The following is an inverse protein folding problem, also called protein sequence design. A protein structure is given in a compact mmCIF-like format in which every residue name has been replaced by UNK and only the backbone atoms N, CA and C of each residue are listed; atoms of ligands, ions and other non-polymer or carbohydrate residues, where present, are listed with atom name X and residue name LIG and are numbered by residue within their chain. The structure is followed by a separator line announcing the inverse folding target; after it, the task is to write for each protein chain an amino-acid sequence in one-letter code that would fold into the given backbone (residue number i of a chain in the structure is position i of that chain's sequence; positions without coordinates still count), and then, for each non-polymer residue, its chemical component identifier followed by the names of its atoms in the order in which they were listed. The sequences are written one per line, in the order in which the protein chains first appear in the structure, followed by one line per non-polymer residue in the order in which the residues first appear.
data_IF_880179721593
#
_entry.id   IF_880179721593
#
_cell.length_a   1.000
_cell.length_b   1.000
_cell.length_c   1.000
_cell.angle_alpha   90.00
_cell.angle_beta   90.00
_cell.angle_gamma   90.00
#
_symmetry.space_group_name_H-M   'P 1'
#
loop_
_entity.id
_entity.type
_entity.pdbx_description
1 polymer ?
#
# COMPACT_ATOMS: atom_id res chain seq x y z
N UNK A 1 -23.76 -15.24 5.46
CA UNK A 1 -24.03 -14.87 6.99
C UNK A 1 -23.24 -13.25 6.99
N UNK A 2 -24.40 -12.21 7.56
CA UNK A 2 -23.56 -10.97 7.94
C UNK A 2 -23.04 -10.65 9.02
N UNK A 3 -22.25 -10.36 8.74
CA UNK A 3 -21.31 -9.90 10.49
C UNK A 3 -20.89 -8.24 10.48
N UNK A 4 -21.35 -8.23 11.39
CA UNK A 4 -20.97 -6.49 11.92
C UNK A 4 -21.20 -5.93 13.28
N UNK A 5 -20.22 -5.05 13.11
CA UNK A 5 -20.39 -4.22 14.50
C UNK A 5 -19.19 -3.38 14.59
N UNK A 6 -19.23 -2.28 15.69
CA UNK A 6 -17.80 -0.84 15.65
C UNK A 6 -16.68 -1.63 16.19
N UNK A 7 -15.80 -1.17 15.63
CA UNK A 7 -14.68 -1.30 15.36
C UNK A 7 -14.07 -1.45 17.15
N UNK A 8 -14.48 -0.82 17.91
CA UNK A 8 -13.92 -0.75 18.92
C UNK A 8 -14.42 -2.19 19.95
N UNK A 9 -15.32 -2.84 19.40
CA UNK A 9 -15.49 -4.17 20.18
C UNK A 9 -14.86 -5.00 19.56
N UNK A 10 -14.74 -5.16 18.17
CA UNK A 10 -13.42 -5.98 17.34
C UNK A 10 -12.94 -5.20 16.33
N UNK A 11 -11.76 -5.27 16.57
CA UNK A 11 -11.19 -4.48 16.09
C UNK A 11 -10.62 -4.93 14.75
N UNK A 12 -10.07 -4.62 13.32
CA UNK A 12 -10.10 -4.93 12.35
C UNK A 12 -9.29 -5.88 11.73
N UNK A 13 -8.00 -6.47 12.86
CA UNK A 13 -6.89 -7.13 13.38
C UNK A 13 -7.95 -8.33 13.06
N UNK A 14 -8.92 -8.64 14.04
CA UNK A 14 -9.58 -9.67 14.72
C UNK A 14 -10.72 -10.36 13.94
N UNK A 15 -11.30 -9.02 13.10
CA UNK A 15 -12.17 -9.23 11.43
C UNK A 15 -11.44 -10.20 10.68
N UNK A 16 -10.52 -9.42 10.11
CA UNK A 16 -9.60 -10.35 9.31
C UNK A 16 -9.39 -11.29 9.77
N UNK A 17 -8.80 -11.82 10.93
CA UNK A 17 -8.86 -13.27 11.43
C UNK A 17 -9.53 -14.13 11.26
N UNK A 18 -10.71 -13.66 11.62
CA UNK A 18 -12.53 -14.60 11.99
C UNK A 18 -12.72 -14.67 10.32
N UNK A 19 -12.20 -13.80 9.30
CA UNK A 19 -12.45 -14.68 7.93
C UNK A 19 -11.61 -15.09 7.06
N UNK A 20 -10.71 -14.90 7.77
CA UNK A 20 -9.81 -16.14 7.02
C UNK A 20 -9.93 -17.16 7.38
N UNK A 21 -9.96 -17.49 9.01
CA UNK A 21 -10.47 -18.77 9.49
C UNK A 21 -11.54 -19.49 9.05
N UNK A 22 -12.59 -18.97 8.97
CA UNK A 22 -14.13 -19.35 8.53
C UNK A 22 -14.17 -19.07 6.70
N UNK A 23 -12.98 -19.04 6.58
CA UNK A 23 -13.31 -19.30 4.54
C UNK A 23 -13.80 -18.45 3.79
N UNK A 24 -14.31 -16.99 4.53
CA UNK A 24 -15.42 -16.49 3.89
C UNK A 24 -14.59 -15.89 2.50
N UNK A 25 -16.06 -15.78 2.04
CA UNK A 25 -15.95 -14.93 0.25
C UNK A 25 -17.31 -14.12 0.75
N UNK A 26 -16.70 -12.82 0.36
CA UNK A 26 -17.40 -11.80 0.12
C UNK A 26 -16.97 -10.28 0.15
N UNK A 27 -17.70 -9.08 0.69
CA UNK A 27 -17.04 -8.21 1.01
C UNK A 27 -17.37 -7.06 2.10
N UNK A 28 -16.17 -6.76 3.10
CA UNK A 28 -15.82 -6.34 4.08
C UNK A 28 -16.00 -4.78 3.47
N UNK A 29 -16.64 -4.06 3.98
CA UNK A 29 -17.15 -2.73 4.53
C UNK A 29 -16.56 -2.02 5.87
N UNK A 30 -16.02 -1.04 6.05
CA UNK A 30 -15.48 -0.04 7.16
C UNK A 30 -15.63 1.16 7.13
N UNK A 31 -16.37 1.68 7.95
CA UNK A 31 -16.40 3.42 7.77
C UNK A 31 -16.19 4.46 9.28
N UNK A 32 -15.68 5.24 8.62
CA UNK A 32 -14.96 5.65 10.40
C UNK A 32 -15.29 7.54 10.33
N UNK A 33 -16.51 7.69 11.02
CA UNK A 33 -16.64 9.41 10.95
C UNK A 33 -15.64 10.44 11.49
N UNK A 34 -14.85 10.14 12.36
CA UNK A 34 -13.68 10.30 12.31
C UNK A 34 -12.59 11.17 11.43
N UNK A 35 -12.81 10.18 10.34
CA UNK A 35 -11.40 10.20 9.20
C UNK A 35 -12.36 10.54 8.06
N UNK A 36 -13.72 10.59 8.18
CA UNK A 36 -14.51 11.02 6.81
C UNK A 36 -14.28 9.89 6.02
N UNK A 37 -13.88 9.11 5.87
CA UNK A 37 -13.71 7.44 5.13
C UNK A 37 -14.12 6.55 5.12
N UNK A 38 -14.14 5.68 3.93
CA UNK A 38 -14.61 4.13 3.99
C UNK A 38 -13.71 3.77 3.18
N UNK A 39 -14.01 2.32 3.75
CA UNK A 39 -12.58 1.08 3.44
C UNK A 39 -13.33 0.09 2.80
N UNK A 40 -13.32 -0.41 1.75
CA UNK A 40 -13.66 -1.73 1.08
C UNK A 40 -12.21 -2.55 0.84
N UNK A 41 -12.61 -4.06 1.38
CA UNK A 41 -11.89 -5.18 1.18
C UNK A 41 -12.88 -6.17 0.47
N UNK A 42 -11.92 -7.12 -0.78
CA UNK A 42 -12.92 -8.27 -1.21
C UNK A 42 -12.20 -9.54 -0.64
N UNK A 43 -13.06 -10.12 -0.07
CA UNK A 43 -12.54 -11.75 0.24
C UNK A 43 -12.89 -12.55 -0.65
N UNK A 44 -11.82 -13.78 -1.22
CA UNK A 44 -11.99 -15.02 -1.33
C UNK A 44 -11.79 -16.28 -0.47
N UNK A 45 -12.06 -17.04 -0.10
CA UNK A 45 -11.70 -18.07 0.74
C UNK A 45 -10.83 -17.44 1.57
N UNK A 46 -11.21 -16.45 2.70
CA UNK A 46 -10.41 -16.16 3.77
C UNK A 46 -9.09 -15.33 3.10
N UNK A 47 -8.99 -15.19 1.78
CA UNK A 47 -7.64 -14.55 1.19
C UNK A 47 -8.02 -13.39 0.56
N UNK A 48 -7.30 -12.03 1.07
CA UNK A 48 -7.72 -10.44 0.21
C UNK A 48 -7.30 -10.94 -1.43
N UNK A 49 -8.03 -10.43 -1.74
CA UNK A 49 -8.16 -10.50 -3.67
C UNK A 49 -8.26 -8.57 -3.69
N UNK A 50 -9.06 -8.25 -3.25
CA UNK A 50 -8.66 -6.40 -3.79
C UNK A 50 -8.91 -5.85 -2.19
N UNK A 51 -8.70 -4.41 -2.47
CA UNK A 51 -8.64 -3.43 -1.09
C UNK A 51 -9.12 -2.04 -1.31
N UNK A 52 -9.70 -1.09 -1.05
CA UNK A 52 -9.86 0.27 -1.81
C UNK A 52 -10.30 0.73 -0.27
N UNK A 53 -9.62 2.36 -0.44
CA UNK A 53 -10.52 3.45 0.59
C UNK A 53 -10.94 4.72 -0.21
N UNK A 54 -12.08 5.44 0.02
CA UNK A 54 -12.37 6.24 -0.10
C UNK A 54 -12.07 7.63 -0.96
N UNK A 55 -10.92 7.85 0.42
CA UNK A 55 -10.08 9.05 0.17
C UNK A 55 -9.04 9.05 -0.68
N UNK A 56 -8.41 7.68 -1.21
CA UNK A 56 -7.24 7.27 -2.47
C UNK A 56 -7.60 5.73 -2.61
N UNK A 57 -9.07 5.96 -3.77
CA UNK A 57 -9.21 4.64 -4.46
C UNK A 57 -7.97 4.07 -4.94
N UNK A 58 -7.94 2.70 -5.18
CA UNK A 58 -6.61 1.92 -5.56
C UNK A 58 -7.16 2.13 -7.24
N UNK A 59 -6.09 2.53 -8.07
CA UNK A 59 -5.86 2.90 -9.59
C UNK A 59 -5.17 2.22 -9.53
N UNK A 60 -4.53 1.42 -10.77
CA UNK A 60 -3.88 0.74 -10.89
C UNK A 60 -2.67 1.93 -12.71
N UNK A 61 -4.08 2.36 -12.81
CA UNK A 61 -3.26 3.69 -14.04
C UNK A 61 -2.28 4.42 -13.04
N UNK A 62 -2.54 5.30 -11.47
CA UNK A 62 -2.21 6.09 -11.09
C UNK A 62 -0.93 5.68 -10.48
N UNK A 63 -0.66 4.17 -9.73
CA UNK A 63 0.37 3.36 -10.12
C UNK A 63 1.40 3.13 -10.53
N UNK A 64 0.92 2.84 -12.22
CA UNK A 64 2.22 2.72 -12.76
C UNK A 64 2.52 3.65 -13.35
N UNK A 65 1.36 4.91 -13.50
CA UNK A 65 2.07 6.25 -13.95
C UNK A 65 3.12 6.85 -12.56
N UNK A 66 3.50 6.41 -11.44
CA UNK A 66 3.96 7.42 -10.43
C UNK A 66 5.23 6.04 -10.48
N UNK A 67 5.06 4.97 -10.82
CA UNK A 67 6.07 3.88 -11.32
C UNK A 67 7.02 4.70 -12.71
N UNK A 68 6.76 5.22 -13.28
CA UNK A 68 6.95 5.52 -14.74
C UNK A 68 7.17 4.96 -15.51
N UNK A 69 6.11 3.57 -15.43
CA UNK A 69 6.17 2.73 -16.46
C UNK A 69 4.70 2.46 -17.50
N UNK A 70 3.82 3.53 -17.36
CA UNK A 70 2.59 4.17 -18.09
C UNK A 70 2.65 5.20 -18.80
N UNK A 71 2.82 5.72 -19.69
CA UNK A 71 2.48 6.51 -20.61
C UNK A 71 1.37 7.17 -20.92
N UNK A 72 0.94 8.25 -21.41
CA UNK A 72 -0.42 8.61 -21.89
C UNK A 72 -0.75 7.51 -23.18
N UNK A 73 0.52 7.56 -23.95
CA UNK A 73 0.65 6.59 -25.60
C UNK A 73 -0.30 5.44 -25.25
N UNK A 74 1.03 4.93 -24.28
CA UNK A 74 0.68 3.62 -23.68
C UNK A 74 -0.72 3.17 -23.06
N UNK A 75 -1.16 4.12 -22.32
CA UNK A 75 -2.62 4.16 -22.28
C UNK A 75 -3.70 4.17 -23.50
N UNK A 76 -3.28 5.06 -24.06
CA UNK A 76 -4.33 5.31 -25.44
C UNK A 76 -4.16 4.06 -26.54
N UNK A 77 -3.06 3.65 -26.46
CA UNK A 77 -2.55 2.29 -27.40
C UNK A 77 -3.44 1.29 -26.72
N UNK A 78 -3.34 0.97 -25.25
CA UNK A 78 -4.13 -0.18 -24.78
C UNK A 78 -5.98 -0.31 -24.58
N UNK A 79 -6.07 1.14 -24.43
CA UNK A 79 -7.34 1.19 -24.49
C UNK A 79 -8.18 1.00 -26.04
N UNK A 80 -7.32 1.59 -27.08
CA UNK A 80 -7.65 1.15 -28.41
C UNK A 80 -7.86 -0.40 -28.95
N UNK A 81 -7.41 -1.35 -28.17
CA UNK A 81 -7.65 -2.76 -28.69
C UNK A 81 -8.77 -3.38 -28.09
N UNK A 82 -9.82 -3.60 -28.73
CA UNK A 82 -10.70 -3.94 -28.14
C UNK A 82 -11.00 -5.51 -26.84
N UNK A 83 -11.14 -5.10 -26.23
CA UNK A 83 -11.41 -6.03 -25.16
C UNK A 83 -12.56 -6.93 -24.59
N UNK A 84 -12.63 -8.16 -24.27
CA UNK A 84 -13.47 -8.77 -23.79
C UNK A 84 -14.52 -7.74 -22.69
N UNK A 85 -15.33 -8.10 -22.60
CA UNK A 85 -16.61 -7.80 -21.51
C UNK A 85 -15.80 -8.03 -20.30
N UNK A 86 -15.42 -6.93 -19.30
CA UNK A 86 -15.34 -7.71 -17.88
C UNK A 86 -13.36 -7.95 -17.45
N UNK A 87 -12.48 -7.75 -19.15
CA UNK A 87 -11.54 -7.69 -18.84
C UNK A 87 -11.08 -6.51 -17.88
N UNK A 88 -10.35 -6.35 -17.24
CA UNK A 88 -9.91 -5.51 -16.26
C UNK A 88 -8.53 -4.39 -17.36
N UNK A 89 -8.93 -3.29 -16.69
CA UNK A 89 -7.16 -2.28 -17.23
C UNK A 89 -6.22 -2.50 -16.87
N UNK A 90 -6.09 -3.65 -16.03
CA UNK A 90 -4.21 -4.17 -15.69
C UNK A 90 -4.04 -5.35 -16.91
N UNK A 91 -4.94 -5.90 -16.86
CA UNK A 91 -4.77 -7.19 -17.95
C UNK A 91 -5.14 -7.04 -18.96
N UNK A 92 -5.36 -5.71 -19.76
CA UNK A 92 -4.77 -4.69 -21.14
C UNK A 92 -4.19 -4.59 -20.96
N UNK A 93 -2.84 -3.92 -19.85
CA UNK A 93 -1.99 -3.55 -19.63
C UNK A 93 -1.20 -4.39 -20.07
N UNK A 94 -0.75 -5.45 -19.52
CA UNK A 94 -0.10 -6.92 -19.60
C UNK A 94 -0.19 -7.58 -20.63
N UNK A 95 -1.60 -7.45 -21.50
CA UNK A 95 -1.67 -8.21 -22.73
C UNK A 95 -0.92 -7.36 -23.86
N UNK A 96 -0.65 -5.68 -23.73
CA UNK A 96 0.02 -4.92 -24.70
C UNK A 96 1.14 -4.78 -24.29
N UNK A 97 1.61 -5.12 -23.05
CA UNK A 97 3.18 -5.78 -23.06
C UNK A 97 3.91 -4.79 -22.24
N UNK A 98 3.12 -3.36 -21.73
CA UNK A 98 3.17 -2.12 -21.13
C UNK A 98 3.93 -2.98 -19.87
N UNK A 99 3.30 -3.68 -19.31
CA UNK A 99 4.03 -3.84 -17.55
C UNK A 99 4.08 -5.59 -17.67
N UNK A 100 4.69 -6.37 -17.27
CA UNK A 100 5.05 -8.03 -17.41
C UNK A 100 3.76 -8.06 -15.98
N UNK A 101 3.15 -9.79 -16.06
CA UNK A 101 2.24 -9.99 -14.86
C UNK A 101 2.73 -10.02 -13.47
N UNK A 102 4.04 -10.14 -13.45
CA UNK A 102 4.76 -10.86 -12.49
C UNK A 102 4.57 -8.80 -11.60
N UNK A 103 5.10 -7.79 -12.11
CA UNK A 103 5.33 -6.10 -11.99
C UNK A 103 3.93 -6.53 -11.52
N UNK A 104 2.67 -6.27 -12.65
CA UNK A 104 1.01 -6.14 -12.15
C UNK A 104 0.97 -6.47 -10.71
N UNK A 105 1.15 -8.15 -10.74
CA UNK A 105 0.77 -8.94 -9.49
C UNK A 105 1.81 -7.91 -8.26
N UNK A 106 2.70 -7.56 -8.02
CA UNK A 106 3.58 -6.82 -7.11
C UNK A 106 2.76 -5.44 -6.78
N UNK A 107 2.89 -4.72 -8.17
CA UNK A 107 2.25 -3.23 -7.40
C UNK A 107 0.68 -3.38 -7.11
N UNK A 108 0.03 -4.61 -7.79
CA UNK A 108 -1.30 -4.69 -6.86
C UNK A 108 -1.32 -5.44 -5.47
N UNK A 109 0.04 -6.04 -5.29
CA UNK A 109 0.06 -6.76 -3.70
C UNK A 109 0.66 -5.43 -2.63
N UNK A 110 1.31 -4.19 -3.30
CA UNK A 110 1.81 -3.09 -2.21
C UNK A 110 0.36 -2.25 -1.65
N UNK A 111 -0.37 -1.92 -3.08
CA UNK A 111 -1.43 -1.29 -3.12
C UNK A 111 -2.74 -2.08 -2.18
N UNK A 112 -2.73 -3.07 -1.88
CA UNK A 112 -3.74 -3.92 -1.20
C UNK A 112 -3.07 -3.73 0.47
N UNK A 113 -1.51 -3.86 0.59
CA UNK A 113 -0.79 -3.77 1.55
C UNK A 113 -1.36 -2.28 2.59
N UNK A 114 -1.35 -1.39 1.49
CA UNK A 114 -0.89 -0.06 2.10
C UNK A 114 -2.63 0.53 2.36
N UNK A 115 -4.08 -0.33 1.50
CA UNK A 115 -5.05 0.05 2.24
C UNK A 115 -5.34 -0.45 3.32
N UNK A 116 -4.96 -1.80 3.81
CA UNK A 116 -5.41 -2.97 4.53
C UNK A 116 -4.71 -2.16 5.67
N UNK A 117 -3.05 -1.92 5.97
CA UNK A 117 -2.46 -1.22 6.81
C UNK A 117 -3.04 0.08 7.75
N UNK A 118 -3.89 1.20 6.54
CA UNK A 118 -4.35 1.88 6.78
C UNK A 118 -5.84 1.84 7.48
N UNK A 119 -6.71 0.65 7.45
CA UNK A 119 -7.64 0.70 8.06
C UNK A 119 -7.50 -0.21 9.21
N UNK A 120 -6.01 -0.87 9.58
CA UNK A 120 -5.71 -1.61 10.58
C UNK A 120 -5.30 -0.31 11.77
N UNK A 121 -4.92 0.92 11.01
CA UNK A 121 -5.14 2.32 11.90
C UNK A 121 -5.90 2.79 12.61
N UNK A 122 -7.41 2.12 12.12
CA UNK A 122 -8.67 2.97 12.79
C UNK A 122 -9.29 2.36 13.34
N UNK A 123 -8.90 3.24 14.68
CA UNK A 123 -9.48 2.66 16.09
C UNK A 123 -11.14 2.81 16.42
N UNK A 124 -11.50 3.45 15.47
CA UNK A 124 -12.60 3.70 15.98
C UNK A 124 -13.93 3.38 14.56
N UNK A 125 -14.81 3.14 14.46
CA UNK A 125 -15.97 3.22 13.14
C UNK A 125 -16.74 1.73 13.25
N UNK A 126 -17.77 1.17 12.62
CA UNK A 126 -17.93 0.65 12.17
C UNK A 126 -17.71 -0.19 10.69
N UNK A 127 -17.53 -1.89 10.56
CA UNK A 127 -17.78 -2.41 9.68
C UNK A 127 -19.03 -3.40 9.53
N UNK A 128 -18.90 -3.63 8.48
CA UNK A 128 -19.90 -4.70 7.60
C UNK A 128 -19.58 -5.95 6.62
N UNK A 129 -19.29 -6.97 6.95
CA UNK A 129 -19.01 -8.28 5.90
C UNK A 129 -20.11 -9.01 5.20
N UNK A 130 -20.55 -8.35 4.11
CA UNK A 130 -21.55 -9.61 3.43
C UNK A 130 -21.08 -10.60 2.44
N UNK A 131 -21.62 -11.82 2.31
CA UNK A 131 -20.98 -12.98 1.54
C UNK A 131 -21.77 -12.54 0.02
N UNK A 132 -21.02 -12.58 -0.76
CA UNK A 132 -21.19 -12.56 -2.01
C UNK A 132 -20.17 -13.42 -3.10
N UNK A 133 -20.94 -13.30 -4.42
CA UNK A 133 -19.62 -13.90 -5.56
C UNK A 133 -18.92 -12.98 -6.05
N UNK A 134 -17.52 -13.19 -5.45
CA UNK A 134 -16.13 -12.28 -6.31
C UNK A 134 -16.18 -11.87 -7.66
N UNK A 135 -17.11 -13.32 -8.49
CA UNK A 135 -16.91 -13.57 -9.82
C UNK A 135 -17.21 -12.91 -10.55
N UNK A 136 -18.07 -11.73 -10.28
CA UNK A 136 -18.87 -11.05 -10.72
C UNK A 136 -17.64 -8.97 -10.87
N UNK A 137 -17.14 -9.18 -10.07
CA UNK A 137 -15.76 -7.88 -10.12
C UNK A 137 -15.31 -7.91 -11.32
N UNK A 138 -14.59 -7.52 -11.45
CA UNK A 138 -13.63 -7.06 -12.71
C UNK A 138 -12.14 -6.53 -11.98
N UNK A 139 -11.84 -7.52 -11.21
CA UNK A 139 -10.10 -7.11 -11.26
C UNK A 139 -9.08 -7.13 -11.53
N UNK A 140 -8.38 -6.39 -11.54
CA UNK A 140 -7.41 -6.23 -12.50
C UNK A 140 -6.43 -7.41 -12.88
N UNK A 141 -5.61 -8.60 -11.76
CA UNK A 141 -5.49 -9.29 -11.79
C UNK A 141 -5.96 -10.22 -10.09
N UNK A 142 -5.56 -11.67 -10.83
CA UNK A 142 -6.19 -13.12 -9.86
C UNK A 142 -4.89 -13.31 -8.81
N UNK A 143 -4.41 -11.93 -7.85
CA UNK A 143 -3.76 -11.80 -6.55
C UNK A 143 -4.65 -12.91 -5.67
N UNK A 144 -4.26 -13.06 -4.80
CA UNK A 144 -4.52 -13.62 -3.59
C UNK A 144 -3.90 -13.45 -2.67
N UNK A 145 -3.69 -12.40 -1.48
CA UNK A 145 -3.07 -12.53 -1.01
C UNK A 145 -3.38 -13.01 0.58
N UNK A 146 -2.06 -13.68 1.42
CA UNK A 146 -3.02 -14.23 2.96
C UNK A 146 -2.99 -13.36 3.67
N UNK A 147 -4.28 -13.21 4.41
CA UNK A 147 -4.72 -12.51 5.13
C UNK A 147 -4.08 -12.84 6.64
N UNK A 148 -3.22 -13.76 6.97
CA UNK A 148 -2.31 -13.57 7.66
C UNK A 148 -0.85 -13.11 7.47
N UNK A 149 -0.45 -13.00 6.35
CA UNK A 149 0.78 -12.25 5.68
C UNK A 149 0.11 -11.03 6.10
N UNK A 150 -0.65 -10.61 5.76
CA UNK A 150 -1.22 -9.08 5.73
C UNK A 150 -0.83 -8.21 7.00
N UNK A 151 -1.72 -9.56 8.40
CA UNK A 151 -1.21 -9.43 9.76
C UNK A 151 -0.08 -9.14 10.31
N UNK A 152 0.89 -10.18 10.16
CA UNK A 152 1.74 -10.07 10.21
C UNK A 152 2.92 -9.18 9.97
N UNK A 153 3.16 -8.79 8.61
CA UNK A 153 3.68 -7.57 8.31
C UNK A 153 2.98 -6.10 9.06
N UNK A 154 1.41 -5.97 9.12
CA UNK A 154 1.09 -5.03 9.77
C UNK A 154 1.53 -5.17 11.32
N UNK A 155 1.45 -5.99 12.50
CA UNK A 155 2.34 -6.47 13.54
C UNK A 155 3.71 -5.57 13.45
N UNK A 156 4.32 -6.25 12.29
CA UNK A 156 5.92 -6.05 11.81
C UNK A 156 5.78 -4.82 12.02
N UNK A 157 5.28 -3.85 10.89
CA UNK A 157 5.48 -2.34 10.65
C UNK A 157 4.93 -1.26 11.87
N UNK A 158 4.21 -1.85 12.49
CA UNK A 158 4.08 -1.05 14.01
C UNK A 158 5.36 -1.25 15.25
N UNK A 159 5.65 -2.41 15.12
CA UNK A 159 6.82 -2.28 16.01
C UNK A 159 8.17 -1.65 15.25
N UNK A 160 8.44 -2.15 13.76
CA UNK A 160 9.30 -1.12 13.68
C UNK A 160 9.12 0.53 13.27
N UNK A 161 7.87 0.63 13.12
CA UNK A 161 7.45 2.47 13.49
C UNK A 161 7.85 3.27 14.84
N UNK A 162 7.33 2.01 15.26
CA UNK A 162 7.58 2.32 17.34
C UNK A 162 9.24 2.12 17.57
N UNK A 163 10.26 2.31 16.87
CA UNK A 163 11.47 1.81 17.18
C UNK A 163 12.01 3.37 15.88
N UNK A 164 11.34 3.75 14.82
CA UNK A 164 11.83 4.02 14.19
C UNK A 164 11.10 5.80 14.53
N UNK A 165 10.15 6.26 15.08
CA UNK A 165 9.96 7.64 15.92
C UNK A 165 10.88 7.87 16.86
N UNK A 166 11.63 6.85 17.22
CA UNK A 166 12.32 7.33 18.45
C UNK A 166 13.64 8.60 17.58
N UNK A 167 13.72 8.34 16.32
CA UNK A 167 15.27 9.09 15.71
C UNK A 167 14.04 9.69 14.42
N UNK A 168 13.30 9.45 14.22
CA UNK A 168 12.04 9.88 12.58
C UNK A 168 10.96 10.69 13.69
N UNK A 169 10.44 11.35 14.93
CA UNK A 169 9.67 11.47 15.31
C UNK A 169 8.25 11.86 14.11
N UNK A 170 8.55 12.94 12.99
CA UNK A 170 7.47 12.90 12.33
C UNK A 170 7.73 12.85 10.91
N UNK A 171 6.96 12.17 9.94
CA UNK A 171 7.31 12.46 8.51
C UNK A 171 6.95 13.83 8.11
N UNK A 172 6.88 14.72 8.91
CA UNK A 172 6.75 16.67 8.47
C UNK A 172 8.13 17.20 8.77
N UNK A 173 9.07 16.11 9.45
CA UNK A 173 10.41 16.33 9.78
C UNK A 173 11.56 16.75 8.34
N UNK A 174 11.87 17.69 8.09
CA UNK A 174 12.86 17.75 7.52
C UNK A 174 14.31 17.57 7.41
N UNK A 175 14.89 16.33 6.84
CA UNK A 175 15.90 15.95 6.94
C UNK A 175 17.13 16.54 6.41
N UNK A 176 18.24 16.78 6.91
CA UNK A 176 19.46 17.93 6.47
C UNK A 176 20.42 16.68 6.69
N UNK A 177 21.52 17.15 5.79
CA UNK A 177 23.04 15.94 5.97
C UNK A 177 23.90 16.40 6.69
N UNK A 178 24.23 15.76 7.65
CA UNK A 178 25.17 15.95 8.41
C UNK A 178 26.45 16.93 7.91
N UNK A 179 27.26 17.64 8.28
CA UNK A 179 28.36 17.88 8.18
C UNK A 179 29.54 17.04 7.88
N UNK A 180 30.47 16.80 6.77
CA UNK A 180 31.25 15.57 6.32
C UNK A 180 32.75 16.11 8.07
N UNK A 181 32.51 15.72 9.04
CA UNK A 181 33.63 15.68 9.78
C UNK A 181 34.93 14.74 9.50
N UNK A 182 35.97 15.10 9.40
CA UNK A 182 37.31 14.61 8.70
C UNK A 182 38.06 13.33 9.73
N UNK A 183 38.64 12.29 8.61
CA UNK A 183 38.58 11.10 9.12
C UNK A 183 37.76 10.18 9.47
N UNK A 184 36.40 9.97 9.50
CA UNK A 184 35.69 9.15 9.15
C UNK A 184 34.82 8.71 8.50
N UNK A 185 35.40 9.10 6.59
CA UNK A 185 34.70 7.98 5.97
C UNK A 185 33.80 6.95 5.95
N UNK A 186 32.80 6.78 6.37
CA UNK A 186 32.38 5.77 6.77
C UNK A 186 32.06 5.36 5.18
N UNK A 187 32.27 4.41 4.66
CA UNK A 187 31.69 3.71 3.46
C UNK A 187 29.99 3.38 3.80
N UNK A 188 29.34 4.43 2.53
CA UNK A 188 27.86 4.10 3.15
C UNK A 188 27.63 2.77 1.89
N UNK A 189 27.35 1.92 2.54
CA UNK A 189 26.54 0.75 1.36
C UNK A 189 25.19 0.72 1.40
N UNK A 190 25.23 1.27 0.56
CA UNK A 190 23.69 2.01 -0.02
C UNK A 190 22.90 1.45 -0.58
N UNK A 191 21.78 0.82 -0.73
CA UNK A 191 20.86 -0.13 -1.94
C UNK A 191 20.56 0.77 -2.84
N UNK A 192 20.68 0.84 -4.03
CA UNK A 192 20.44 1.97 -5.00
C UNK A 192 18.79 2.20 -4.68
N UNK A 193 17.45 1.93 -4.29
CA UNK A 193 16.78 3.06 -3.65
C UNK A 193 17.11 3.86 -2.41
N UNK A 194 17.69 3.54 -1.69
CA UNK A 194 18.57 4.38 -0.46
C UNK A 194 18.99 5.97 -0.77
N UNK A 195 19.83 5.06 -1.81
CA UNK A 195 20.56 6.04 -2.77
C UNK A 195 19.50 7.60 -3.63
N UNK A 196 18.74 6.89 -4.11
CA UNK A 196 17.29 7.73 -4.87
C UNK A 196 16.83 8.47 -3.30
N UNK A 197 16.29 8.19 -2.40
CA UNK A 197 16.15 9.03 -1.05
C UNK A 197 16.97 9.85 -0.44
N UNK A 198 18.38 9.52 -0.23
CA UNK A 198 19.37 10.49 0.08
C UNK A 198 19.62 11.37 -1.09
N UNK A 199 19.76 11.40 -2.52
CA UNK A 199 19.49 12.48 -3.49
C UNK A 199 18.23 13.63 -3.21
N UNK A 200 17.41 12.83 -2.15
CA UNK A 200 16.06 13.98 -2.38
C UNK A 200 16.25 15.01 -1.14
N UNK A 201 17.45 14.43 -0.75
CA UNK A 201 17.56 15.07 0.81
C UNK A 201 18.69 16.75 0.51
N UNK A 202 17.78 18.08 1.11
CA UNK A 202 18.05 19.32 0.31
C UNK A 202 17.80 19.85 1.72
N UNK A 203 17.68 19.89 2.61
CA UNK A 203 17.11 20.78 3.41
C UNK A 203 15.81 21.39 3.80
N UNK A 204 15.12 21.77 2.57
CA UNK A 204 13.67 22.29 2.48
C UNK A 204 12.69 21.01 2.08
N UNK A 205 12.67 19.45 1.74
CA UNK A 205 11.05 18.60 1.30
C UNK A 205 11.44 18.16 2.86
N UNK A 206 10.27 17.79 3.24
CA UNK A 206 9.84 16.66 4.13
C UNK A 206 9.73 15.64 3.65
N UNK A 207 9.63 14.36 4.75
CA UNK A 207 9.68 12.72 4.34
C UNK A 207 8.36 12.76 3.70
N UNK A 208 7.60 13.35 3.66
CA UNK A 208 6.36 13.23 2.74
C UNK A 208 6.56 13.89 1.64
N UNK A 209 6.78 14.94 1.21
CA UNK A 209 7.43 15.24 0.15
C UNK A 209 8.27 14.34 -0.56
N UNK A 210 9.28 13.68 -0.09
CA UNK A 210 10.35 13.07 -0.85
C UNK A 210 9.50 11.76 -1.06
N UNK A 211 8.61 10.94 0.05
CA UNK A 211 7.69 9.82 -0.67
C UNK A 211 6.91 10.01 -1.62
N UNK A 212 6.12 11.38 -1.99
CA UNK A 212 5.09 11.44 -2.98
C UNK A 212 6.13 11.77 -3.77
N UNK A 213 7.46 12.35 -4.38
CA UNK A 213 8.44 12.60 -5.37
C UNK A 213 8.79 11.23 -5.79
N UNK A 214 9.03 10.29 -5.19
CA UNK A 214 9.68 8.70 -5.60
C UNK A 214 8.37 7.95 -5.68
N UNK A 215 7.30 8.27 -5.54
CA UNK A 215 6.89 7.39 -5.40
C UNK A 215 6.32 6.15 -4.75
N UNK A 216 7.21 6.43 -3.34
CA UNK A 216 7.12 5.37 -2.24
C UNK A 216 6.28 5.36 -1.26
N UNK A 217 6.30 4.57 -0.47
CA UNK A 217 5.17 4.75 1.06
C UNK A 217 5.89 5.72 1.38
N UNK A 218 4.97 6.49 2.96
CA UNK A 218 5.80 7.22 3.88
C UNK A 218 6.40 6.29 4.30
N UNK A 219 6.00 4.90 4.89
CA UNK A 219 6.65 4.47 5.87
C UNK A 219 7.97 3.84 5.30
N UNK A 220 7.96 3.61 3.96
CA UNK A 220 9.56 2.93 3.59
C UNK A 220 10.45 4.03 3.30
N UNK A 221 9.80 5.41 3.37
CA UNK A 221 10.98 6.51 3.31
C UNK A 221 11.12 6.49 5.09
N UNK A 222 10.86 6.88 5.77
CA UNK A 222 11.07 6.84 7.20
C UNK A 222 11.51 5.69 7.72
N UNK A 223 11.73 4.50 7.15
CA UNK A 223 12.52 3.40 7.09
C UNK A 223 14.01 4.00 6.91
N UNK A 224 14.41 4.11 5.48
CA UNK A 224 15.40 4.37 4.86
C UNK A 224 15.81 5.88 5.91
N UNK A 225 15.35 6.76 5.94
CA UNK A 225 15.72 7.77 6.70
C UNK A 225 16.09 7.35 8.31
N UNK A 226 15.53 6.91 9.14
CA UNK A 226 15.90 5.97 9.48
C UNK A 226 17.55 5.20 9.93
N UNK A 227 17.45 4.32 8.74
CA UNK A 227 18.72 4.20 8.66
C UNK A 227 20.00 4.53 7.92
N UNK A 228 19.79 6.22 7.70
CA UNK A 228 20.77 7.02 7.44
C UNK A 228 20.93 7.95 8.75
N UNK A 229 19.84 7.98 9.65
CA UNK A 229 20.34 8.59 10.80
C UNK A 229 21.17 7.97 11.45
N UNK A 230 20.82 6.34 11.54
CA UNK A 230 21.63 5.48 12.49
C UNK A 230 23.18 5.26 12.05
N UNK A 231 23.36 5.72 10.63
CA UNK A 231 24.68 5.21 10.28
C UNK A 231 25.55 6.27 10.26
N UNK A 232 24.79 7.22 10.22
CA UNK A 232 25.80 8.75 10.09
C UNK A 232 25.54 9.82 9.65
#
# INVERSE_FOLDING_TARGET
MAIEGPLRELGIHDVFQLLDLSRKTGALRVTSEMRDDEGYVLFEGGKVIHASVQSNPTSIERILRQAGKLSDADMAAALAVPAPQGLGLGDRLVQAGIVSQKEMERHLHQAIESVVFELMSWREGFFSFEECAVSDVPIDAKIRISTESLLMEGARRIDEWSRIADKVPSLSAIPDLAPVEDDRASVLDLLPHEWEVLMMIDGQRDLRGIAGSLGRSEFEIAKIAYGLVTTG
#
